data_IF_604069836386
#
_entry.id   IF_604069836386
#
_cell.length_a   1.000
_cell.length_b   1.000
_cell.length_c   1.000
_cell.angle_alpha   90.00
_cell.angle_beta   90.00
_cell.angle_gamma   90.00
#
_symmetry.space_group_name_H-M   'P 1'
#
loop_
_entity.id
_entity.type
_entity.pdbx_description
1 polymer ?
#
# COMPACT_ATOMS: atom_id res chain seq x y z
N UNK A 1 4.21 25.28 -45.58
CA UNK A 1 3.72 24.41 -44.29
C UNK A 1 2.73 24.23 -45.26
N UNK A 2 2.55 22.82 -45.31
CA UNK A 2 0.77 22.30 -46.24
C UNK A 2 0.10 22.40 -45.48
N UNK A 3 -1.21 22.48 -45.75
CA UNK A 3 -2.54 22.54 -45.55
C UNK A 3 -3.07 21.35 -44.86
N UNK A 4 -2.16 20.49 -45.22
CA UNK A 4 -2.39 18.92 -44.52
C UNK A 4 -1.57 18.52 -42.94
N UNK A 5 -0.75 19.61 -43.12
CA UNK A 5 0.02 19.33 -41.71
C UNK A 5 -0.54 19.70 -40.18
N UNK A 6 -1.29 21.62 -40.83
CA UNK A 6 -2.20 22.36 -40.33
C UNK A 6 -3.24 21.43 -39.71
N UNK A 7 -4.07 20.66 -40.40
CA UNK A 7 -5.10 19.91 -40.55
C UNK A 7 -4.87 18.35 -39.33
N UNK A 8 -3.86 18.03 -39.45
CA UNK A 8 -3.42 16.94 -38.90
C UNK A 8 -3.20 17.06 -37.35
N UNK A 9 -2.30 17.99 -37.32
CA UNK A 9 -2.10 19.21 -35.77
C UNK A 9 -3.75 19.03 -35.09
N UNK A 10 -4.42 19.45 -35.87
CA UNK A 10 -5.68 19.75 -35.43
C UNK A 10 -6.57 18.56 -34.79
N UNK A 11 -6.21 17.56 -35.33
CA UNK A 11 -6.93 16.44 -35.13
C UNK A 11 -6.26 15.68 -33.98
N UNK A 12 -4.82 15.51 -34.05
CA UNK A 12 -4.39 15.15 -32.71
C UNK A 12 -4.71 15.87 -31.98
N UNK A 13 -4.47 17.36 -31.66
CA UNK A 13 -4.84 18.19 -30.39
C UNK A 13 -6.17 17.83 -30.06
N UNK A 14 -7.61 17.65 -30.89
CA UNK A 14 -8.43 17.49 -30.60
C UNK A 14 -8.75 16.18 -29.81
N UNK A 15 -8.19 14.88 -30.28
CA UNK A 15 -8.23 13.81 -29.38
C UNK A 15 -7.27 13.80 -28.34
N UNK A 16 -6.51 14.48 -28.64
CA UNK A 16 -5.89 14.39 -27.09
C UNK A 16 -6.50 14.91 -26.26
N UNK A 17 -7.31 16.24 -26.38
CA UNK A 17 -8.22 17.03 -25.38
C UNK A 17 -9.77 15.94 -24.89
N UNK A 18 -10.07 15.39 -25.83
CA UNK A 18 -11.20 13.99 -25.61
C UNK A 18 -10.25 13.29 -24.62
N UNK A 19 -9.58 13.03 -24.88
CA UNK A 19 -8.85 11.85 -23.82
C UNK A 19 -8.71 12.22 -22.58
N UNK A 20 -7.94 13.80 -22.64
CA UNK A 20 -7.96 14.07 -21.31
C UNK A 20 -9.39 14.40 -20.20
N UNK A 21 -10.25 14.63 -21.32
CA UNK A 21 -11.77 14.94 -20.91
C UNK A 21 -12.34 13.77 -20.52
N UNK A 22 -12.09 12.94 -20.75
CA UNK A 22 -12.68 11.21 -20.33
C UNK A 22 -11.73 10.50 -19.67
N UNK A 23 -10.28 11.28 -19.36
CA UNK A 23 -9.96 10.76 -18.01
C UNK A 23 -10.20 11.17 -16.96
N UNK A 24 -10.57 13.03 -16.91
CA UNK A 24 -11.19 13.78 -15.61
C UNK A 24 -12.80 13.13 -15.39
N UNK A 25 -13.63 12.90 -16.68
CA UNK A 25 -15.02 12.62 -15.95
C UNK A 25 -14.43 10.81 -15.33
N UNK A 26 -14.08 9.87 -15.70
CA UNK A 26 -13.89 8.55 -15.29
C UNK A 26 -13.41 8.87 -13.84
N UNK A 27 -12.47 9.66 -13.42
CA UNK A 27 -11.96 10.16 -12.55
C UNK A 27 -13.00 10.74 -11.24
N UNK A 28 -13.61 11.67 -11.85
CA UNK A 28 -14.82 11.80 -11.37
C UNK A 28 -15.95 11.17 -10.80
N UNK A 29 -16.14 10.23 -11.49
CA UNK A 29 -17.23 9.50 -10.96
C UNK A 29 -16.32 7.91 -10.49
N UNK A 30 -15.69 8.03 -10.13
CA UNK A 30 -14.54 6.71 -9.23
C UNK A 30 -14.43 7.23 -7.62
N UNK A 31 -15.18 8.17 -7.53
CA UNK A 31 -14.98 9.01 -5.89
C UNK A 31 -15.50 8.53 -4.62
N UNK A 32 -15.41 8.08 -4.00
CA UNK A 32 -15.60 7.41 -2.46
C UNK A 32 -16.97 7.93 -2.54
N UNK A 33 -18.50 7.52 -1.84
CA UNK A 33 -19.57 7.57 -1.48
C UNK A 33 -19.20 8.26 0.38
N UNK A 34 -20.08 9.28 0.51
CA UNK A 34 -20.03 9.74 1.85
C UNK A 34 -19.81 9.02 2.56
N UNK A 35 -19.17 8.46 3.76
CA UNK A 35 -18.72 7.57 5.11
C UNK A 35 -18.30 5.92 4.78
N UNK A 36 -17.63 6.40 3.84
CA UNK A 36 -16.62 5.07 2.96
C UNK A 36 -15.80 5.02 3.94
N UNK A 37 -15.08 3.92 4.03
CA UNK A 37 -14.05 3.11 4.89
C UNK A 37 -13.38 2.80 3.74
N UNK A 38 -12.03 3.09 4.34
CA UNK A 38 -10.86 2.26 3.49
C UNK A 38 -10.32 0.93 3.65
N UNK A 39 -10.45 0.05 3.00
CA UNK A 39 -10.09 -0.98 3.03
C UNK A 39 -8.95 -1.07 2.77
N UNK A 40 -7.42 -1.98 3.30
CA UNK A 40 -6.30 -2.49 3.19
C UNK A 40 -5.81 -3.55 3.16
N UNK A 41 -5.58 -4.21 2.79
CA UNK A 41 -5.25 -5.63 2.66
C UNK A 41 -4.00 -5.54 2.43
N UNK A 42 -3.07 -6.27 3.67
CA UNK A 42 -1.56 -6.04 3.18
C UNK A 42 -1.17 -7.73 3.59
N UNK A 43 -1.03 -8.20 2.37
CA UNK A 43 -1.14 -9.65 2.06
C UNK A 43 0.23 -9.52 1.26
N UNK A 44 0.51 -10.77 1.01
CA UNK A 44 1.59 -11.38 -0.16
C UNK A 44 3.07 -10.68 0.02
N UNK A 45 3.81 -10.52 -1.34
CA UNK A 45 5.04 -9.75 -1.80
C UNK A 45 4.55 -8.17 -2.08
N UNK A 46 4.83 -6.94 -0.96
CA UNK A 46 4.42 -5.97 -0.83
C UNK A 46 6.20 -5.33 -1.64
N UNK A 47 6.42 -4.70 -2.93
CA UNK A 47 7.38 -4.19 -3.66
C UNK A 47 7.60 -3.14 -3.05
N UNK A 48 9.06 -2.30 -3.05
CA UNK A 48 9.15 -0.91 -3.00
C UNK A 48 8.32 -0.11 -4.28
N UNK A 49 9.13 -0.33 -5.58
CA UNK A 49 8.79 -0.51 -6.59
C UNK A 49 7.97 -1.13 -7.58
N UNK A 50 7.31 -1.09 -8.76
CA UNK A 50 6.45 -1.45 -9.14
C UNK A 50 7.53 -1.38 -10.15
N UNK A 51 8.39 -2.14 -11.27
CA UNK A 51 9.03 -1.85 -13.15
C UNK A 51 7.82 -1.61 -13.41
N UNK A 52 7.96 0.17 -14.52
CA UNK A 52 6.59 0.47 -14.78
C UNK A 52 6.68 -0.54 -16.05
N UNK A 53 5.47 -1.16 -15.99
CA UNK A 53 5.01 -2.83 -17.42
C UNK A 53 3.74 -1.80 -17.73
N UNK A 54 3.72 -1.08 -18.66
CA UNK A 54 2.17 -0.33 -19.41
C UNK A 54 1.91 -1.50 -20.20
N UNK A 55 1.79 -2.65 -20.51
CA UNK A 55 1.52 -3.61 -20.51
C UNK A 55 0.29 -4.29 -19.39
N UNK A 56 1.16 -4.64 -18.22
CA UNK A 56 0.15 -5.25 -16.92
C UNK A 56 -0.33 -4.26 -16.20
N UNK A 57 -0.43 -2.90 -16.30
CA UNK A 57 -1.10 -2.01 -15.92
C UNK A 57 -2.24 -1.71 -17.07
N UNK A 58 -3.08 -1.97 -18.53
CA UNK A 58 -3.39 -1.90 -19.32
C UNK A 58 -4.43 -3.73 -18.91
N UNK A 59 -3.60 -4.69 -18.71
CA UNK A 59 -4.05 -6.21 -18.52
C UNK A 59 -4.79 -6.28 -17.39
N UNK A 60 -4.71 -5.27 -16.37
CA UNK A 60 -5.35 -5.21 -14.72
C UNK A 60 -4.80 -5.83 -14.02
N UNK A 61 -3.47 -6.60 -14.35
CA UNK A 61 -2.65 -7.28 -13.20
C UNK A 61 -2.10 -5.95 -12.28
N UNK A 62 -2.89 -5.63 -11.01
CA UNK A 62 -2.20 -4.69 -10.33
C UNK A 62 -1.87 -5.30 -8.98
N UNK A 63 -0.36 -4.69 -9.35
CA UNK A 63 0.14 -5.12 -7.72
C UNK A 63 0.53 -3.75 -7.34
N UNK A 64 0.47 -3.73 -6.01
CA UNK A 64 0.12 -2.96 -5.16
C UNK A 64 1.79 -2.30 -4.47
N UNK A 65 2.49 -1.00 -4.63
CA UNK A 65 3.62 -1.25 -3.96
C UNK A 65 3.31 -0.36 -2.57
N UNK A 66 4.95 -0.21 -1.79
CA UNK A 66 4.62 0.12 -0.15
C UNK A 66 4.11 1.71 -0.57
N UNK A 67 4.60 2.13 -1.42
CA UNK A 67 4.20 3.69 -1.72
C UNK A 67 2.65 4.05 -1.80
N UNK A 68 1.76 3.01 -2.64
CA UNK A 68 0.58 2.91 -3.05
C UNK A 68 -0.25 2.72 -1.55
N UNK A 69 0.51 2.14 -0.59
CA UNK A 69 -0.96 2.16 0.34
C UNK A 69 -0.43 3.44 1.49
N UNK A 70 0.74 3.78 1.47
CA UNK A 70 1.32 5.59 2.37
C UNK A 70 0.15 6.37 1.83
N UNK A 71 0.22 6.77 0.42
CA UNK A 71 -0.22 7.57 -0.42
C UNK A 71 -2.25 7.45 -0.12
N UNK A 72 -2.16 6.06 -0.56
CA UNK A 72 -4.13 5.94 -0.22
C UNK A 72 -4.30 6.62 1.16
N UNK A 73 -3.44 6.08 2.43
CA UNK A 73 -3.52 6.73 3.74
C UNK A 73 -3.23 8.05 3.81
N UNK A 74 -2.52 8.51 3.18
CA UNK A 74 -2.46 10.09 3.39
C UNK A 74 -3.83 10.81 2.70
N UNK A 75 -3.96 10.16 1.49
CA UNK A 75 -5.58 10.72 0.60
C UNK A 75 -6.65 10.55 1.54
N UNK A 76 -6.63 9.17 2.31
CA UNK A 76 -8.15 9.08 3.30
C UNK A 76 -8.12 9.85 4.16
N UNK A 77 -6.65 10.24 4.65
CA UNK A 77 -7.00 11.59 5.44
C UNK A 77 -7.13 12.81 5.42
N UNK A 78 -7.08 13.20 4.57
CA UNK A 78 -7.80 14.30 4.30
C UNK A 78 -9.12 14.63 3.38
N UNK A 79 -9.84 13.39 2.56
CA UNK A 79 -10.74 13.47 2.54
C UNK A 79 -11.90 13.03 3.26
N UNK A 80 -12.74 14.24 3.69
CA UNK A 80 -13.95 14.30 4.60
C UNK A 80 -14.94 13.08 3.99
N UNK A 81 -14.97 12.24 3.10
CA UNK A 81 -15.69 11.21 2.97
C UNK A 81 -15.19 10.26 3.48
N UNK A 82 -14.33 10.10 4.33
CA UNK A 82 -13.20 8.33 4.57
C UNK A 82 -13.84 8.63 6.45
N UNK A 83 -14.44 7.89 6.70
CA UNK A 83 -14.60 7.73 7.71
C UNK A 83 -13.59 7.00 9.02
N UNK A 84 -13.18 6.14 8.23
CA UNK A 84 -12.13 5.44 8.95
C UNK A 84 -11.20 4.08 8.23
N UNK A 85 -10.47 3.35 8.53
CA UNK A 85 -9.75 2.28 8.24
C UNK A 85 -9.65 0.91 8.29
N UNK A 86 -10.34 0.07 7.58
CA UNK A 86 -10.13 -1.57 7.92
C UNK A 86 -8.86 -1.74 7.51
N UNK A 87 -7.52 -2.04 8.55
CA UNK A 87 -6.64 -2.94 7.88
C UNK A 87 -6.65 -4.29 8.50
N UNK A 88 -6.54 -5.31 7.35
CA UNK A 88 -6.21 -6.33 6.96
C UNK A 88 -4.58 -6.94 7.03
N UNK A 89 -3.83 -6.99 8.15
CA UNK A 89 -2.64 -7.81 8.11
C UNK A 89 -2.88 -9.65 8.22
N UNK A 90 -2.25 -9.90 7.14
CA UNK A 90 -1.99 -11.45 7.13
C UNK A 90 -0.47 -11.45 6.61
N UNK A 91 0.07 -12.47 6.13
CA UNK A 91 1.03 -12.87 5.87
C UNK A 91 1.53 -12.22 5.30
N UNK A 92 2.58 -11.34 5.30
CA UNK A 92 3.64 -10.52 4.21
C UNK A 92 4.92 -10.20 4.17
N UNK A 93 5.40 -10.26 3.27
CA UNK A 93 6.67 -9.99 2.90
C UNK A 93 7.44 -8.85 3.52
N UNK A 94 6.62 -8.02 4.26
CA UNK A 94 7.10 -6.43 4.87
C UNK A 94 8.89 -6.64 5.98
N UNK A 95 9.55 -5.64 5.27
CA UNK A 95 10.69 -5.55 6.15
C UNK A 95 10.02 -4.90 7.25
N UNK A 96 10.62 -4.63 8.45
CA UNK A 96 10.62 -3.89 9.57
C UNK A 96 10.69 -2.68 9.54
N UNK A 97 11.35 -2.46 8.43
CA UNK A 97 11.49 -0.51 8.00
C UNK A 97 9.94 -0.32 7.07
N UNK A 98 9.29 -0.78 6.46
CA UNK A 98 8.13 -0.54 5.49
C UNK A 98 7.48 -0.89 6.87
N UNK A 99 6.95 -1.34 7.37
CA UNK A 99 6.63 -1.96 8.60
C UNK A 99 6.15 -0.62 9.65
N UNK A 100 7.24 -0.35 9.76
CA UNK A 100 7.50 0.97 9.93
C UNK A 100 6.68 1.99 9.85
N UNK A 101 7.12 2.57 8.03
CA UNK A 101 7.02 3.78 7.39
C UNK A 101 5.27 3.61 7.51
N UNK A 102 4.43 2.39 7.25
CA UNK A 102 3.03 2.12 7.38
C UNK A 102 2.04 2.07 8.77
N UNK A 103 3.28 1.89 9.90
CA UNK A 103 2.35 2.12 11.11
C UNK A 103 2.28 3.66 10.95
N UNK A 104 3.24 4.44 10.87
CA UNK A 104 4.05 5.76 11.14
C UNK A 104 2.61 6.62 9.93
N UNK A 105 2.28 6.23 8.85
CA UNK A 105 1.56 6.28 8.16
C UNK A 105 -0.38 6.61 8.46
N UNK A 106 -0.89 5.53 9.58
CA UNK A 106 -1.50 4.87 10.39
C UNK A 106 -1.87 5.73 11.13
N UNK A 107 -0.64 5.88 12.34
CA UNK A 107 -0.91 7.15 13.42
C UNK A 107 -1.34 8.50 12.92
N UNK A 108 -0.32 8.89 11.55
CA UNK A 108 -1.01 10.07 10.99
C UNK A 108 -2.19 9.89 10.55
N UNK A 109 -2.84 9.59 10.07
CA UNK A 109 -3.79 9.02 9.50
C UNK A 109 -5.27 9.21 10.98
N UNK A 110 -4.83 8.70 11.87
CA UNK A 110 -5.68 8.94 13.08
C UNK A 110 -5.49 10.15 13.87
N UNK A 111 -4.65 11.11 13.59
CA UNK A 111 -4.07 12.22 13.78
C UNK A 111 -5.18 13.25 13.90
N UNK A 112 -5.74 12.96 12.70
CA UNK A 112 -7.32 13.69 11.84
C UNK A 112 -8.81 13.28 12.65
N UNK A 113 -8.34 12.62 13.79
CA UNK A 113 -9.86 11.69 14.28
C UNK A 113 -10.22 10.96 13.76
N UNK A 114 -9.68 10.19 12.83
CA UNK A 114 -10.09 9.27 11.81
C UNK A 114 -9.96 7.78 12.78
N UNK A 115 -11.06 6.85 12.53
CA UNK A 115 -10.18 5.39 13.32
C UNK A 115 -9.94 4.52 12.65
N UNK A 116 -8.79 3.97 13.26
CA UNK A 116 -8.00 2.43 12.23
C UNK A 116 -8.37 1.49 12.75
N UNK A 117 -8.92 0.20 12.42
CA UNK A 117 -8.99 -1.19 12.80
C UNK A 117 -8.07 -1.76 12.45
N UNK A 118 -7.59 -2.84 13.12
CA UNK A 118 -6.57 -4.11 12.32
C UNK A 118 -7.56 -5.34 12.55
N UNK A 119 -7.54 -6.17 11.49
CA UNK A 119 -7.79 -7.28 11.88
C UNK A 119 -6.78 -8.15 11.23
N UNK A 120 -6.75 -9.40 12.02
CA UNK A 120 -5.71 -10.26 11.54
C UNK A 120 -6.13 -11.78 11.64
N UNK A 121 -5.88 -12.57 10.84
CA UNK A 121 -6.17 -13.72 11.05
C UNK A 121 -5.56 -14.86 11.82
N UNK A 122 -4.25 -14.17 11.87
CA UNK A 122 -3.07 -14.92 12.45
C UNK A 122 -2.08 -13.92 12.89
N UNK A 123 -0.89 -14.00 13.83
CA UNK A 123 -0.17 -13.30 14.22
C UNK A 123 1.05 -14.24 14.22
N UNK A 124 1.55 -14.90 13.28
CA UNK A 124 2.80 -15.59 12.95
C UNK A 124 2.42 -17.40 13.57
N UNK A 125 1.81 -17.48 12.64
CA UNK A 125 0.86 -19.47 12.87
C UNK A 125 2.25 -20.77 12.57
N UNK A 126 3.21 -19.78 11.95
CA UNK A 126 4.52 -20.91 11.70
C UNK A 126 5.18 -20.43 11.68
N UNK A 127 5.37 -18.83 11.67
CA UNK A 127 6.59 -18.22 11.58
C UNK A 127 6.89 -17.11 12.45
N UNK A 128 7.59 -16.02 13.26
CA UNK A 128 7.59 -14.98 13.85
C UNK A 128 6.40 -14.19 13.13
N UNK A 129 5.58 -13.72 14.11
CA UNK A 129 4.46 -12.21 13.83
C UNK A 129 4.74 -11.26 14.45
N UNK A 130 6.12 -10.99 14.52
CA UNK A 130 6.38 -9.32 15.45
C UNK A 130 6.10 -8.40 14.46
N UNK A 131 6.57 -8.16 13.09
CA UNK A 131 5.66 -7.77 11.98
C UNK A 131 4.43 -7.31 11.74
N UNK A 132 3.47 -7.88 11.52
CA UNK A 132 2.94 -8.13 11.71
C UNK A 132 1.92 -7.44 12.36
N UNK A 133 2.11 -8.13 13.85
CA UNK A 133 1.19 -6.85 15.23
C UNK A 133 1.99 -6.00 15.35
N UNK A 134 3.38 -5.86 14.78
CA UNK A 134 3.44 -4.94 15.38
C UNK A 134 3.06 -3.47 14.15
N UNK A 135 2.57 -3.61 13.26
CA UNK A 135 2.06 -2.80 12.41
C UNK A 135 0.79 -2.59 13.17
N UNK A 136 -0.26 -4.02 13.39
CA UNK A 136 -1.34 -3.94 14.09
C UNK A 136 -1.52 -2.94 15.40
N UNK A 137 -0.61 -2.82 16.00
CA UNK A 137 -0.56 -1.83 17.16
C UNK A 137 -0.66 -0.41 17.08
N UNK A 138 -0.69 -0.16 15.98
CA UNK A 138 -0.48 1.16 15.29
C UNK A 138 -2.23 1.60 15.67
N UNK A 139 -3.19 0.94 14.77
CA UNK A 139 -4.54 0.75 14.80
C UNK A 139 -4.72 0.80 16.49
N UNK A 140 -6.23 1.86 16.66
CA UNK A 140 -6.77 1.73 17.87
C UNK A 140 -7.65 0.39 18.10
N UNK A 141 -8.03 -0.60 17.49
CA UNK A 141 -8.14 -1.75 18.09
C UNK A 141 -7.42 -2.67 16.99
N UNK A 142 -7.50 -4.12 17.79
CA UNK A 142 -6.88 -5.35 16.84
C UNK A 142 -7.98 -6.03 17.36
N UNK A 143 -8.26 -6.65 16.45
CA UNK A 143 -9.39 -7.91 16.00
C UNK A 143 -8.42 -9.12 15.41
N UNK A 144 -8.53 -10.13 15.99
CA UNK A 144 -7.89 -11.53 15.60
C UNK A 144 -9.36 -12.37 15.47
N UNK A 145 -8.95 -13.48 14.65
CA UNK A 145 -9.68 -14.32 14.11
C UNK A 145 -9.44 -15.70 15.40
N UNK A 146 -10.21 -16.18 16.22
CA UNK A 146 -10.84 -16.78 17.29
C UNK A 146 -9.84 -18.31 16.71
N UNK A 147 -9.21 -18.76 15.81
CA UNK A 147 -8.34 -19.71 15.74
C UNK A 147 -7.10 -19.25 15.96
N UNK A 148 -6.74 -17.90 15.50
CA UNK A 148 -5.57 -17.31 15.18
C UNK A 148 -4.63 -17.34 16.41
N UNK A 149 -3.43 -17.40 16.04
CA UNK A 149 -2.33 -17.72 17.30
C UNK A 149 -1.67 -16.48 17.45
N UNK A 150 -1.01 -15.83 17.96
CA UNK A 150 0.08 -14.64 18.19
C UNK A 150 1.50 -15.15 18.80
N UNK A 151 2.59 -15.07 17.82
CA UNK A 151 3.42 -15.76 17.93
C UNK A 151 4.35 -14.33 17.75
N UNK A 152 4.91 -13.91 19.13
CA UNK A 152 5.96 -12.69 19.56
C UNK A 152 7.54 -12.88 19.94
N UNK A 153 7.97 -14.05 19.19
CA UNK A 153 9.28 -14.44 19.55
C UNK A 153 10.28 -12.97 19.85
N UNK A 154 10.27 -12.07 19.60
CA UNK A 154 10.71 -10.82 20.27
C UNK A 154 11.67 -10.56 18.66
N UNK A 155 13.25 -10.05 18.94
CA UNK A 155 14.06 -9.58 18.00
C UNK A 155 15.65 -10.22 18.64
N UNK A 156 16.25 -10.50 17.57
CA UNK A 156 17.52 -11.24 17.18
C UNK A 156 18.09 -10.49 15.86
N UNK A 157 19.28 -10.27 16.22
CA UNK A 157 20.18 -9.82 14.91
C UNK A 157 21.60 -10.56 15.91
N UNK A 158 21.71 -11.40 14.49
CA UNK A 158 23.06 -12.00 14.75
C UNK A 158 24.10 -11.33 13.21
N UNK A 159 25.31 -10.70 13.93
CA UNK A 159 26.38 -10.59 12.92
C UNK A 159 27.38 -11.68 12.73
N UNK A 160 27.65 -12.48 11.31
CA UNK A 160 28.42 -13.40 11.40
C UNK A 160 29.82 -12.77 11.06
N UNK A 161 30.78 -13.16 11.86
CA UNK A 161 32.24 -12.68 12.18
C UNK A 161 33.11 -13.68 11.53
N UNK A 162 33.72 -13.44 10.25
CA UNK A 162 34.47 -14.03 9.28
C UNK A 162 35.86 -13.82 9.22
N UNK A 163 36.84 -12.90 9.96
CA UNK A 163 37.96 -12.03 10.06
C UNK A 163 38.72 -13.58 10.26
N UNK A 164 39.49 -14.03 9.55
CA UNK A 164 40.38 -14.66 9.52
C UNK A 164 39.89 -15.96 9.15
N UNK A 165 38.80 -16.24 8.63
CA UNK A 165 38.10 -17.08 7.62
C UNK A 165 39.17 -17.29 6.19
N UNK A 166 39.44 -16.11 5.64
CA UNK A 166 39.84 -16.06 4.29
C UNK A 166 41.65 -15.90 3.90
N UNK A 167 42.20 -16.08 5.36
CA UNK A 167 43.78 -16.43 5.45
C UNK A 167 43.83 -17.59 4.47
N UNK A 168 44.03 -17.79 2.89
CA UNK A 168 44.77 -18.83 2.40
C UNK A 168 46.16 -18.59 2.69
N UNK A 169 46.71 -20.28 2.85
CA UNK A 169 48.15 -21.15 3.68
C UNK A 169 49.22 -19.87 2.76
#
# INVERSE_FOLDING_TARGET
MSKIAKRVLIVVGAVMLLLVALAFMARAGMQPGKGSVLEMAIEGEIPEEIPPDALAQILGTKRLALMDYVEALRRARDDGRINGALVIVDRSSLGFAQAQELRDALLDFQKKGKWAVAYMETAGEFSPGNKEYYLASACKSIWLAPPGDINLTGLRADVPFVRGTTRRP
#
